data_IF_125021745095
#
_entry.id   IF_125021745095
#
_cell.length_a   1.000
_cell.length_b   1.000
_cell.length_c   1.000
_cell.angle_alpha   90.00
_cell.angle_beta   90.00
_cell.angle_gamma   90.00
#
_symmetry.space_group_name_H-M   'P 1'
#
loop_
_entity.id
_entity.type
_entity.pdbx_description
1 polymer ?
#
# COMPACT_ATOMS: atom_id res chain seq x y z
N UNK A 1 16.43 -37.19 -16.76
CA UNK A 1 17.12 -35.96 -16.38
C UNK A 1 15.85 -34.71 -16.02
N UNK A 2 16.78 -34.26 -15.06
CA UNK A 2 15.48 -32.82 -15.03
C UNK A 2 16.17 -31.96 -14.95
N UNK A 3 14.99 -31.18 -16.45
CA UNK A 3 16.24 -30.16 -17.49
C UNK A 3 15.85 -28.65 -16.21
N UNK A 4 17.23 -28.26 -15.91
CA UNK A 4 17.41 -27.06 -15.24
C UNK A 4 17.10 -25.78 -16.33
N UNK A 5 15.88 -25.01 -15.80
CA UNK A 5 16.20 -24.28 -16.95
C UNK A 5 17.19 -23.18 -16.93
N UNK A 6 17.67 -22.98 -18.13
CA UNK A 6 18.96 -21.67 -18.24
C UNK A 6 18.83 -20.40 -17.27
N UNK A 7 19.72 -20.37 -17.32
CA UNK A 7 19.97 -18.54 -16.80
C UNK A 7 19.29 -17.48 -17.01
N UNK A 8 18.93 -17.39 -18.61
CA UNK A 8 17.89 -16.71 -19.54
C UNK A 8 16.42 -16.63 -18.93
N UNK A 9 16.27 -18.31 -18.70
CA UNK A 9 14.46 -18.60 -18.71
C UNK A 9 14.54 -17.95 -16.93
N UNK A 10 15.56 -18.21 -16.34
CA UNK A 10 15.23 -17.59 -14.52
C UNK A 10 14.98 -16.41 -14.49
N UNK A 11 15.87 -15.59 -15.09
CA UNK A 11 15.68 -14.30 -15.48
C UNK A 11 14.41 -13.46 -15.85
N UNK A 12 14.39 -14.60 -16.58
CA UNK A 12 13.39 -14.37 -17.69
C UNK A 12 11.49 -13.90 -16.57
N UNK A 13 11.53 -15.91 -16.08
CA UNK A 13 10.81 -15.90 -14.96
C UNK A 13 10.54 -14.63 -13.84
N UNK A 14 11.52 -14.06 -13.57
CA UNK A 14 11.98 -13.57 -12.31
C UNK A 14 11.68 -11.58 -12.35
N UNK A 15 11.84 -11.38 -13.74
CA UNK A 15 11.13 -10.27 -14.74
C UNK A 15 9.74 -10.26 -14.49
N UNK A 16 9.34 -11.62 -15.04
CA UNK A 16 7.63 -11.32 -15.16
C UNK A 16 7.14 -11.29 -13.86
N UNK A 17 7.36 -12.39 -12.54
CA UNK A 17 7.02 -11.96 -11.17
C UNK A 17 6.68 -10.67 -10.69
N UNK A 18 8.28 -10.14 -11.10
CA UNK A 18 8.67 -8.64 -10.25
C UNK A 18 7.63 -8.01 -11.06
N UNK A 19 7.83 -7.69 -12.30
CA UNK A 19 6.31 -6.90 -13.07
C UNK A 19 5.05 -7.19 -12.79
N UNK A 20 4.20 -8.32 -12.02
CA UNK A 20 3.26 -8.83 -11.86
C UNK A 20 3.25 -7.89 -10.82
N UNK A 21 3.76 -8.40 -9.77
CA UNK A 21 3.83 -7.71 -8.20
C UNK A 21 3.69 -6.11 -7.97
N UNK A 22 4.67 -5.88 -9.56
CA UNK A 22 4.31 -4.31 -9.41
C UNK A 22 3.50 -3.73 -10.33
N UNK A 23 2.56 -4.17 -11.13
CA UNK A 23 0.89 -3.89 -11.76
C UNK A 23 0.30 -4.32 -10.62
N UNK A 24 0.42 -5.05 -9.63
CA UNK A 24 -0.76 -5.50 -8.61
C UNK A 24 -0.39 -4.98 -7.58
N UNK A 25 0.83 -3.87 -7.24
CA UNK A 25 1.21 -2.51 -6.34
C UNK A 25 0.63 -1.75 -7.08
N UNK A 26 0.71 -1.32 -7.96
CA UNK A 26 0.06 -0.44 -8.46
C UNK A 26 -1.44 -0.08 -8.78
N UNK A 27 -2.32 -1.09 -8.72
CA UNK A 27 -3.63 -1.61 -8.89
C UNK A 27 -4.15 -1.19 -7.67
N UNK A 28 -3.11 -1.11 -6.41
CA UNK A 28 -3.78 -1.18 -5.02
C UNK A 28 -4.22 0.33 -4.92
N UNK A 29 -5.39 0.82 -4.63
CA UNK A 29 -5.77 2.01 -4.12
C UNK A 29 -6.56 2.17 -2.68
N UNK A 30 -5.79 2.46 -1.72
CA UNK A 30 -6.59 2.97 -0.42
C UNK A 30 -6.83 4.22 -0.33
N UNK A 31 -7.89 4.71 0.52
CA UNK A 31 -7.93 5.55 0.68
C UNK A 31 -7.59 5.97 2.43
N UNK A 32 -7.25 6.86 2.86
CA UNK A 32 -7.46 7.22 4.39
C UNK A 32 -7.90 8.64 4.36
N UNK A 33 -8.70 8.81 5.63
CA UNK A 33 -9.05 9.99 5.91
C UNK A 33 -9.26 10.40 7.44
N UNK A 34 -9.04 11.65 7.74
CA UNK A 34 -9.13 12.14 9.00
C UNK A 34 -9.95 13.14 8.96
N UNK A 35 -10.88 13.50 10.70
CA UNK A 35 -11.85 15.11 10.20
C UNK A 35 -13.37 14.64 10.21
N UNK A 36 -13.41 13.58 10.40
CA UNK A 36 -14.71 12.96 9.66
C UNK A 36 -14.77 12.96 8.11
N UNK A 37 -13.81 13.20 7.65
CA UNK A 37 -13.80 13.15 5.71
C UNK A 37 -13.45 14.07 5.24
N UNK A 38 -12.67 15.09 5.87
CA UNK A 38 -12.35 16.63 5.99
C UNK A 38 -11.35 16.44 5.37
N UNK A 39 -10.38 15.71 5.60
CA UNK A 39 -8.86 15.52 4.58
C UNK A 39 -9.21 13.95 4.45
N UNK A 40 -8.52 13.62 2.93
CA UNK A 40 -8.53 12.28 2.12
C UNK A 40 -7.64 12.07 1.46
N UNK A 41 -6.92 11.36 1.54
CA UNK A 41 -5.49 10.80 1.15
C UNK A 41 -5.58 9.49 0.36
N UNK A 42 -5.62 9.46 -0.85
CA UNK A 42 -5.24 8.23 -1.27
C UNK A 42 -4.05 8.07 -1.89
N UNK A 43 -3.50 6.17 -1.47
CA UNK A 43 -2.70 5.63 -1.76
C UNK A 43 -2.70 4.34 -2.79
N UNK A 44 -1.57 4.17 -3.59
CA UNK A 44 -1.73 3.27 -4.09
C UNK A 44 -0.44 2.62 -3.39
N UNK A 45 -0.76 0.69 -4.06
CA UNK A 45 0.28 -0.20 -3.22
C UNK A 45 1.56 0.35 -2.50
N UNK A 46 2.72 1.32 -3.28
CA UNK A 46 3.68 1.59 -3.28
C UNK A 46 3.51 2.92 -1.71
N UNK A 47 2.68 2.78 -1.67
CA UNK A 47 2.46 4.02 -0.38
C UNK A 47 2.79 5.47 -1.10
N UNK A 48 2.80 5.32 -2.61
CA UNK A 48 2.80 6.70 -3.60
C UNK A 48 1.44 7.57 -3.08
N UNK A 49 1.64 8.61 -2.99
CA UNK A 49 0.27 9.54 -2.86
C UNK A 49 -0.50 9.84 -3.91
N UNK A 50 -1.32 9.33 -4.55
CA UNK A 50 -2.28 9.69 -5.59
C UNK A 50 -2.73 10.82 -6.10
N UNK A 51 -3.67 10.83 -4.49
CA UNK A 51 -4.37 12.43 -4.48
C UNK A 51 -4.72 13.04 -3.10
N UNK A 52 -5.04 13.81 -3.00
CA UNK A 52 -4.60 14.39 -1.46
C UNK A 52 -6.66 15.61 -1.23
N UNK A 53 -7.51 15.20 -0.70
CA UNK A 53 -8.67 16.10 -1.30
C UNK A 53 -8.70 16.88 0.55
N UNK A 54 -8.63 18.14 0.34
CA UNK A 54 -8.54 18.94 1.91
C UNK A 54 -10.17 20.07 1.95
N UNK A 55 -10.91 19.70 2.55
CA UNK A 55 -12.35 20.33 2.67
C UNK A 55 -11.77 21.69 3.22
N UNK A 56 -12.37 22.88 2.17
CA UNK A 56 -12.20 24.20 2.87
C UNK A 56 -12.39 24.89 4.23
N UNK A 57 -13.25 23.65 4.62
CA UNK A 57 -13.78 24.31 6.02
C UNK A 57 -12.38 24.09 7.48
N UNK A 58 -11.59 23.36 6.64
CA UNK A 58 -10.24 23.07 7.64
C UNK A 58 -9.14 23.60 7.30
N UNK A 59 -9.30 24.08 6.59
CA UNK A 59 -8.04 25.47 6.22
C UNK A 59 -8.27 26.59 6.69
N UNK A 60 -7.66 26.71 7.80
CA UNK A 60 -7.84 27.80 8.81
C UNK A 60 -5.82 28.59 8.94
N UNK A 61 -6.12 29.88 8.54
CA UNK A 61 -4.51 30.12 8.65
C UNK A 61 -4.28 30.73 9.92
N UNK A 62 -5.17 30.72 10.77
CA UNK A 62 -4.38 30.66 12.53
C UNK A 62 -4.38 29.56 13.22
N UNK A 63 -4.75 28.36 12.26
CA UNK A 63 -4.90 26.85 12.89
C UNK A 63 -4.29 25.67 11.79
N UNK A 64 -3.36 26.38 11.43
CA UNK A 64 -2.20 25.57 10.76
C UNK A 64 -2.01 24.23 11.31
N UNK A 65 -1.46 24.43 12.39
CA UNK A 65 -1.15 22.99 13.09
C UNK A 65 -2.62 21.66 13.21
N UNK A 66 -3.57 21.97 13.33
CA UNK A 66 -4.97 21.39 13.27
C UNK A 66 -4.79 20.69 11.96
N UNK A 67 -4.86 21.20 10.82
CA UNK A 67 -4.16 20.88 9.34
C UNK A 67 -3.50 19.95 9.02
N UNK A 68 -2.29 20.27 9.65
CA UNK A 68 -1.08 19.81 10.07
C UNK A 68 -1.22 18.29 10.08
N UNK A 69 -2.19 18.31 11.07
CA UNK A 69 -2.01 16.92 12.19
C UNK A 69 -3.45 15.67 11.43
N UNK A 70 -4.30 16.91 10.85
CA UNK A 70 -5.74 15.89 10.17
C UNK A 70 -4.52 15.32 8.75
N UNK A 71 -3.68 16.06 7.76
CA UNK A 71 -3.05 15.59 6.71
C UNK A 71 -2.25 14.23 7.63
N UNK A 72 -1.49 14.10 8.49
CA UNK A 72 -0.90 13.20 9.27
C UNK A 72 -1.79 12.31 9.31
N UNK A 73 -2.67 12.49 10.16
CA UNK A 73 -3.30 11.36 10.54
C UNK A 73 -4.39 10.53 9.06
N UNK A 74 -5.07 11.47 8.34
CA UNK A 74 -5.13 10.82 6.97
C UNK A 74 -4.35 9.64 6.42
N UNK A 75 -2.88 10.44 6.13
CA UNK A 75 -2.22 9.40 5.27
C UNK A 75 -1.22 8.41 6.80
N UNK A 76 -1.98 8.40 7.33
CA UNK A 76 -1.35 7.03 8.38
C UNK A 76 -2.46 6.18 8.28
N UNK A 77 -3.48 6.49 8.26
CA UNK A 77 -4.67 6.19 8.02
C UNK A 77 -4.87 5.17 6.99
N UNK A 78 -4.61 6.17 5.67
CA UNK A 78 -4.29 5.29 4.53
C UNK A 78 -3.35 4.38 4.30
N UNK A 79 -1.87 4.43 4.78
CA UNK A 79 -0.91 3.86 5.45
C UNK A 79 -1.30 2.27 5.58
N UNK A 80 -2.18 2.56 6.96
CA UNK A 80 -2.84 1.09 7.24
C UNK A 80 -3.54 0.51 6.59
N UNK A 81 -4.57 1.42 5.85
CA UNK A 81 -5.55 0.79 4.73
C UNK A 81 -4.90 -0.53 3.70
N UNK A 82 -3.95 0.19 2.97
CA UNK A 82 -2.69 -0.54 2.36
C UNK A 82 -1.77 -1.59 2.31
N UNK A 83 -1.55 -1.74 3.66
CA UNK A 83 -1.12 -2.88 4.48
C UNK A 83 -1.90 -3.93 4.67
N UNK A 84 -2.96 -3.28 4.90
CA UNK A 84 -4.24 -4.39 5.19
C UNK A 84 -4.43 -5.36 3.74
N UNK A 85 -4.50 -4.16 2.85
CA UNK A 85 -5.02 -4.81 1.04
C UNK A 85 -3.73 -5.64 0.93
N UNK A 86 -2.52 -5.29 1.41
CA UNK A 86 -1.10 -6.17 0.43
C UNK A 86 -1.11 -7.18 1.29
N UNK A 87 -1.70 -7.94 2.39
CA UNK A 87 -1.88 -8.83 3.35
C UNK A 87 -2.75 -9.58 2.72
N UNK A 88 -3.91 -8.91 2.72
CA UNK A 88 -5.14 -9.68 1.97
C UNK A 88 -4.58 -10.52 0.98
N UNK A 89 -3.94 -9.32 0.15
CA UNK A 89 -3.79 -9.74 -1.46
C UNK A 89 -2.79 -10.93 -1.59
N UNK A 90 -1.61 -10.71 -1.10
CA UNK A 90 -0.40 -11.66 -0.67
C UNK A 90 -0.21 -13.09 0.12
N UNK A 91 -1.18 -12.89 1.12
CA UNK A 91 -1.80 -14.14 1.95
C UNK A 91 -2.67 -14.51 1.19
N UNK A 92 -3.69 -14.54 0.37
CA UNK A 92 -4.65 -15.60 -0.22
C UNK A 92 -3.58 -16.10 -1.28
N UNK A 93 -2.68 -15.59 -1.92
CA UNK A 93 -2.19 -15.94 -3.23
C UNK A 93 -0.77 -17.02 -2.94
N UNK A 94 -0.68 -17.28 -1.42
CA UNK A 94 0.66 -17.99 -1.35
C UNK A 94 -0.14 -19.40 -0.89
N UNK A 95 0.47 -20.70 -1.97
CA UNK A 95 0.11 -21.50 -1.36
C UNK A 95 0.15 -22.52 -0.03
N UNK A 96 -1.09 -22.26 0.66
CA UNK A 96 -0.96 -22.72 1.50
C UNK A 96 -1.13 -22.17 3.24
N UNK A 97 -1.02 -20.59 2.03
CA UNK A 97 -0.95 -19.65 3.00
C UNK A 97 0.46 -19.50 4.20
N UNK A 98 0.56 -18.47 4.65
CA UNK A 98 1.82 -18.69 6.09
C UNK A 98 1.41 -19.02 6.52
N UNK A 99 2.47 -19.95 7.19
CA UNK A 99 2.28 -20.97 8.49
C UNK A 99 2.22 -19.63 9.47
N UNK A 100 0.80 -19.99 10.50
CA UNK A 100 0.58 -18.87 11.40
C UNK A 100 1.45 -18.80 12.70
N UNK A 101 1.52 -17.61 12.84
CA UNK A 101 2.45 -16.96 13.70
C UNK A 101 4.03 -16.93 13.12
N UNK A 102 4.04 -16.80 11.77
CA UNK A 102 5.54 -16.26 11.65
C UNK A 102 5.44 -14.99 11.12
N UNK A 103 6.51 -14.32 12.37
CA UNK A 103 6.27 -12.67 12.15
C UNK A 103 6.78 -12.27 10.74
N UNK A 104 6.77 -11.05 10.10
CA UNK A 104 7.59 -10.94 9.36
C UNK A 104 8.26 -9.96 9.80
N UNK A 105 9.65 -10.29 9.35
CA UNK A 105 10.57 -8.93 9.93
C UNK A 105 10.57 -7.34 9.82
N UNK A 106 10.23 -6.54 10.82
CA UNK A 106 9.57 -5.38 10.74
C UNK A 106 8.69 -4.98 10.78
N UNK A 107 7.51 -6.06 11.07
CA UNK A 107 5.77 -5.68 11.59
C UNK A 107 5.62 -6.22 12.97
#
# INVERSE_FOLDING_TARGET
MAKIPNMNQLMKMAQDMSKQMEDKMNSIEAEGNAGGGMVKVVLNGHKNILSVDISKEVVDPEDIEMLQDLITAAFNDAVGKVDEELKDNLGSSLPGGLPGGMPFPGL
#
